data_IF_278646663850
#
_entry.id   IF_278646663850
#
_cell.length_a   1.000
_cell.length_b   1.000
_cell.length_c   1.000
_cell.angle_alpha   90.00
_cell.angle_beta   90.00
_cell.angle_gamma   90.00
#
_symmetry.space_group_name_H-M   'P 1'
#
loop_
_entity.id
_entity.type
_entity.pdbx_description
1 polymer ?
#
# COMPACT_ATOMS: atom_id res chain seq x y z
N UNK A 1 -16.02 -11.99 27.65
CA UNK A 1 -15.05 -11.77 27.19
C UNK A 1 -14.57 -10.73 28.25
N UNK A 2 -13.63 -10.35 29.39
CA UNK A 2 -13.35 -9.46 30.24
C UNK A 2 -12.90 -8.20 30.19
N UNK A 3 -13.24 -7.05 30.17
CA UNK A 3 -12.79 -5.82 29.94
C UNK A 3 -11.02 -6.02 29.26
N UNK A 4 -10.43 -6.42 30.52
CA UNK A 4 -8.57 -6.31 30.09
C UNK A 4 -8.77 -6.78 28.69
N UNK A 5 -9.13 -7.85 28.44
CA UNK A 5 -9.56 -8.54 26.93
C UNK A 5 -9.73 -7.79 25.77
N UNK A 6 -11.15 -6.61 26.11
CA UNK A 6 -10.90 -6.14 24.74
C UNK A 6 -10.01 -4.94 25.07
N UNK A 7 -9.55 -4.24 26.41
CA UNK A 7 -8.77 -2.98 25.81
C UNK A 7 -6.67 -3.67 25.43
N UNK A 8 -6.86 -5.07 25.65
CA UNK A 8 -5.83 -5.85 24.97
C UNK A 8 -5.71 -6.27 23.53
N UNK A 9 -7.06 -6.32 22.75
CA UNK A 9 -7.22 -6.15 21.39
C UNK A 9 -7.42 -5.17 20.71
N UNK A 10 -7.75 -3.87 21.14
CA UNK A 10 -7.80 -2.54 20.47
C UNK A 10 -6.05 -2.63 20.62
N UNK A 11 -5.35 -1.82 21.62
CA UNK A 11 -4.46 -1.80 21.76
C UNK A 11 -3.08 -2.28 20.33
N UNK A 12 -3.91 -3.94 20.17
CA UNK A 12 -2.84 -4.69 19.24
C UNK A 12 -3.69 -4.45 18.07
N UNK A 13 -4.91 -3.73 17.63
CA UNK A 13 -5.10 -3.19 15.92
C UNK A 13 -4.67 -1.96 16.19
N UNK A 14 -4.57 -1.17 16.95
CA UNK A 14 -3.55 0.47 16.93
C UNK A 14 -2.58 -0.02 16.61
N UNK A 15 -1.54 -0.69 17.08
CA UNK A 15 -0.31 -1.01 16.88
C UNK A 15 -0.10 -1.87 15.13
N UNK A 16 -0.93 -2.76 15.14
CA UNK A 16 -1.19 -3.12 13.68
C UNK A 16 -1.22 -2.13 12.57
N UNK A 17 -2.21 -1.30 12.95
CA UNK A 17 -2.16 0.13 12.20
C UNK A 17 -1.08 1.27 12.02
N UNK A 18 -0.33 1.11 12.90
CA UNK A 18 0.63 2.00 12.51
C UNK A 18 1.80 1.37 11.54
N UNK A 19 1.79 0.16 11.51
CA UNK A 19 2.41 -0.18 10.74
C UNK A 19 2.32 -0.62 9.50
N UNK A 20 0.88 -0.68 9.39
CA UNK A 20 -0.37 -0.90 8.06
C UNK A 20 -0.09 1.08 7.70
N UNK A 21 -0.15 1.33 8.29
CA UNK A 21 0.54 3.14 7.87
C UNK A 21 2.41 3.08 7.04
N UNK A 22 3.16 2.74 7.84
CA UNK A 22 4.29 2.39 7.89
C UNK A 22 4.88 2.09 6.37
N UNK A 23 4.43 0.96 6.14
CA UNK A 23 4.42 -0.14 5.38
C UNK A 23 4.14 0.23 3.98
N UNK A 24 2.99 0.74 3.40
CA UNK A 24 2.94 1.53 2.03
C UNK A 24 3.98 2.85 1.82
N UNK A 25 4.56 3.70 2.79
CA UNK A 25 5.28 4.69 2.56
C UNK A 25 6.71 4.20 2.37
N UNK A 26 6.92 3.30 3.31
CA UNK A 26 8.08 1.75 2.79
C UNK A 26 8.21 1.51 1.36
N UNK A 27 7.01 0.90 0.97
CA UNK A 27 7.23 0.04 -0.47
C UNK A 27 7.14 1.01 -1.12
N UNK A 28 6.55 2.28 -0.98
CA UNK A 28 6.19 3.12 -2.37
C UNK A 28 7.58 3.87 -2.64
N UNK A 29 8.65 4.46 -1.76
CA UNK A 29 10.13 5.00 -1.61
C UNK A 29 10.79 4.08 -1.85
N UNK A 30 10.31 3.14 -1.80
CA UNK A 30 11.81 2.24 -2.30
C UNK A 30 12.24 1.31 -3.98
N UNK A 31 11.21 1.86 -4.43
CA UNK A 31 11.26 2.40 -6.39
C UNK A 31 11.19 3.58 -6.38
N UNK A 32 10.28 4.29 -6.22
CA UNK A 32 9.34 5.67 -6.18
C UNK A 32 10.80 6.61 -6.60
N UNK A 33 12.08 6.53 -5.72
CA UNK A 33 13.25 7.49 -5.65
C UNK A 33 14.21 6.51 -6.87
N UNK A 34 13.89 6.24 -6.93
CA UNK A 34 14.86 4.94 -7.93
C UNK A 34 14.46 4.99 -9.50
N UNK A 35 12.99 5.82 -9.94
CA UNK A 35 12.42 5.97 -10.91
C UNK A 35 13.67 6.35 -11.99
N UNK A 36 14.57 7.09 -12.07
CA UNK A 36 15.52 7.45 -13.38
C UNK A 36 16.61 5.88 -13.67
N UNK A 37 16.92 5.28 -12.64
CA UNK A 37 17.59 4.45 -13.17
C UNK A 37 17.45 3.13 -13.51
N UNK A 38 15.54 2.77 -12.83
CA UNK A 38 14.72 1.99 -13.36
C UNK A 38 15.04 2.29 -15.43
N UNK A 39 14.05 3.17 -15.36
CA UNK A 39 14.42 3.98 -16.66
C UNK A 39 15.26 3.28 -17.46
N UNK A 40 16.81 3.56 -17.04
CA UNK A 40 18.08 3.67 -17.92
C UNK A 40 18.09 1.79 -18.00
N UNK A 41 17.90 0.79 -16.88
CA UNK A 41 17.84 -0.38 -16.72
C UNK A 41 16.84 -0.72 -17.54
N UNK A 42 15.70 -0.70 -18.22
CA UNK A 42 14.37 -0.99 -18.57
C UNK A 42 14.64 -0.10 -19.99
N UNK A 43 15.72 0.16 -20.66
CA UNK A 43 16.11 0.76 -21.86
C UNK A 43 14.96 1.44 -22.64
N UNK A 44 14.32 2.32 -21.67
CA UNK A 44 13.11 3.41 -22.23
C UNK A 44 13.15 4.52 -22.09
N UNK A 45 12.38 5.38 -23.47
CA UNK A 45 12.33 6.68 -23.24
C UNK A 45 11.66 7.14 -22.16
N UNK A 46 11.55 8.61 -21.88
CA UNK A 46 10.87 9.35 -20.96
C UNK A 46 9.32 9.37 -21.33
N UNK A 47 9.53 8.85 -22.28
CA UNK A 47 7.49 9.06 -23.15
C UNK A 47 7.44 7.30 -22.29
N UNK A 48 7.92 6.58 -22.85
CA UNK A 48 7.67 4.97 -22.62
C UNK A 48 7.62 4.81 -21.35
N UNK A 49 8.61 5.54 -20.40
CA UNK A 49 8.01 5.46 -19.08
C UNK A 49 7.18 6.09 -18.60
N UNK A 50 6.59 7.05 -19.07
CA UNK A 50 5.18 7.43 -18.64
C UNK A 50 4.58 6.58 -18.90
N UNK A 51 4.22 5.72 -19.70
CA UNK A 51 3.39 4.72 -20.37
C UNK A 51 3.50 3.50 -19.14
N UNK A 52 4.59 3.12 -18.65
CA UNK A 52 4.88 2.24 -18.01
C UNK A 52 4.54 2.58 -16.76
N UNK A 53 4.74 3.96 -16.35
CA UNK A 53 4.02 4.32 -14.73
C UNK A 53 2.76 4.89 -14.77
N UNK A 54 1.93 4.64 -15.83
CA UNK A 54 0.09 4.64 -16.08
C UNK A 54 -0.44 3.43 -15.64
N UNK A 55 0.74 2.07 -15.71
CA UNK A 55 -0.26 0.93 -15.15
C UNK A 55 -0.38 1.06 -13.99
N UNK A 56 0.77 2.22 -12.79
CA UNK A 56 0.42 2.09 -11.28
C UNK A 56 -0.92 2.99 -11.24
N UNK A 57 -1.10 3.60 -11.95
CA UNK A 57 -2.59 4.73 -12.05
C UNK A 57 -3.30 3.85 -12.25
N UNK A 58 -3.90 3.06 -13.57
CA UNK A 58 -4.60 2.47 -13.60
C UNK A 58 -5.10 1.07 -12.68
N UNK A 59 -3.85 0.59 -11.78
CA UNK A 59 -4.06 -0.22 -10.80
C UNK A 59 -4.65 0.66 -9.79
N UNK A 60 -4.09 1.91 -9.12
CA UNK A 60 -4.57 2.48 -7.75
C UNK A 60 -5.93 3.05 -8.14
N UNK A 61 -6.67 3.40 -8.65
CA UNK A 61 -7.81 3.58 -9.56
C UNK A 61 -8.45 2.56 -9.13
N UNK A 62 -8.43 1.67 -9.98
CA UNK A 62 -9.28 0.30 -9.58
C UNK A 62 -9.52 0.10 -8.50
N UNK A 63 -8.00 -0.02 -7.51
CA UNK A 63 -8.29 -0.48 -6.42
C UNK A 63 -8.75 0.33 -5.48
N UNK A 64 -8.99 1.78 -5.39
CA UNK A 64 -9.71 2.84 -4.83
C UNK A 64 -11.02 2.92 -5.10
N UNK A 65 -11.49 2.60 -6.26
CA UNK A 65 -12.87 2.22 -6.70
C UNK A 65 -13.80 0.89 -5.99
N UNK A 66 -13.01 -0.26 -6.10
CA UNK A 66 -13.70 -1.11 -5.72
C UNK A 66 -13.31 -1.28 -4.05
N UNK A 67 -13.12 -0.52 -3.77
CA UNK A 67 -12.43 -0.90 -2.12
C UNK A 67 -13.22 -0.81 -1.00
N UNK A 68 -14.30 0.25 -1.28
CA UNK A 68 -15.78 0.35 -0.57
C UNK A 68 -16.71 -1.26 -0.67
N UNK A 69 -16.69 -1.69 -2.00
CA UNK A 69 -17.62 -3.22 -1.98
C UNK A 69 -16.94 -4.13 -1.11
N UNK A 70 -15.19 -4.09 -1.43
CA UNK A 70 -14.65 -5.40 -0.80
C UNK A 70 -14.40 -5.29 0.80
N UNK A 71 -14.51 -3.89 1.51
CA UNK A 71 -14.61 -3.39 2.58
C UNK A 71 -16.28 -4.32 3.18
N UNK A 72 -16.91 -3.34 2.08
CA UNK A 72 -18.52 -3.99 2.56
C UNK A 72 -18.51 -5.18 2.82
N UNK A 73 -18.38 -6.25 2.12
CA UNK A 73 -18.27 -7.32 1.34
C UNK A 73 -17.37 -8.57 2.74
N UNK A 74 -16.09 -8.30 2.67
CA UNK A 74 -15.36 -8.71 3.42
C UNK A 74 -14.32 -8.28 4.80
N UNK A 75 -14.82 -7.00 5.51
CA UNK A 75 -14.27 -6.35 6.60
C UNK A 75 -12.93 -5.77 6.18
N UNK A 76 -12.49 -4.64 6.62
CA UNK A 76 -11.27 -4.25 6.83
C UNK A 76 -10.14 -5.33 7.02
N UNK A 77 -9.82 -5.69 7.85
CA UNK A 77 -9.03 -6.77 8.41
C UNK A 77 -8.66 -7.92 7.07
N UNK A 78 -9.29 -8.25 6.49
CA UNK A 78 -9.18 -9.16 5.79
C UNK A 78 -9.01 -8.28 3.99
N UNK A 79 -9.33 -7.54 4.00
CA UNK A 79 -8.68 -6.34 2.92
C UNK A 79 -7.69 -6.32 2.82
N UNK A 80 -7.18 -5.92 3.63
CA UNK A 80 -5.89 -5.34 4.48
C UNK A 80 -4.63 -6.50 3.99
N UNK A 81 -4.88 -7.75 4.54
CA UNK A 81 -4.08 -8.31 4.43
C UNK A 81 -3.98 -9.45 3.04
N UNK A 82 -5.07 -9.38 2.49
CA UNK A 82 -5.42 -9.38 1.07
C UNK A 82 -4.14 -8.80 0.13
N UNK A 83 -4.19 -7.23 0.53
CA UNK A 83 -4.36 -6.65 -0.71
C UNK A 83 -2.71 -5.97 -0.45
N UNK A 84 -2.15 -5.48 0.95
CA UNK A 84 -1.23 -5.85 1.58
C UNK A 84 -0.29 -7.31 1.06
N UNK A 85 -0.16 -8.28 1.11
CA UNK A 85 0.08 -9.30 0.70
C UNK A 85 0.27 -9.35 -1.02
N UNK A 86 -0.48 -8.39 -1.96
CA UNK A 86 -0.67 -8.83 -3.30
C UNK A 86 0.35 -7.49 -3.81
N UNK A 87 0.87 -6.53 -2.93
CA UNK A 87 1.59 -5.76 -2.74
C UNK A 87 2.48 -6.43 -2.95
N UNK A 88 2.78 -7.10 -1.59
CA UNK A 88 4.58 -7.77 -2.06
C UNK A 88 4.54 -8.51 -3.21
N UNK A 89 3.18 -9.34 -3.95
CA UNK A 89 3.41 -9.96 -5.33
C UNK A 89 3.87 -8.40 -6.32
N UNK A 90 3.11 -7.49 -6.08
CA UNK A 90 3.37 -6.38 -7.07
C UNK A 90 5.17 -6.43 -7.54
N UNK A 91 5.46 -6.16 -6.31
CA UNK A 91 7.09 -5.69 -5.57
C UNK A 91 8.00 -6.94 -6.21
N UNK A 92 7.78 -8.08 -6.10
CA UNK A 92 8.64 -9.08 -6.22
C UNK A 92 8.76 -9.54 -8.01
N UNK A 93 7.27 -8.77 -9.04
CA UNK A 93 7.13 -8.60 -10.36
C UNK A 93 8.17 -7.94 -10.85
N UNK A 94 8.21 -6.23 -9.82
CA UNK A 94 9.00 -5.46 -10.81
C UNK A 94 10.54 -5.50 -10.30
N UNK A 95 10.64 -6.44 -9.09
CA UNK A 95 12.12 -6.75 -9.30
C UNK A 95 12.60 -8.18 -10.69
N UNK A 96 11.59 -8.69 -10.76
CA UNK A 96 12.24 -9.59 -11.68
C UNK A 96 11.67 -8.82 -13.08
N UNK A 97 11.07 -8.36 -13.13
CA UNK A 97 10.95 -7.15 -14.80
C UNK A 97 11.96 -6.77 -14.73
N UNK A 98 12.95 -5.64 -13.81
CA UNK A 98 14.24 -5.55 -13.80
C UNK A 98 15.12 -6.02 -13.91
N UNK A 99 15.44 -7.36 -13.51
CA UNK A 99 16.46 -8.83 -13.96
C UNK A 99 16.13 -8.86 -15.54
N UNK A 100 15.02 -9.16 -15.94
CA UNK A 100 14.32 -9.52 -17.03
C UNK A 100 14.66 -8.18 -18.29
N UNK A 101 14.90 -7.12 -17.89
CA UNK A 101 14.83 -5.77 -18.34
C UNK A 101 13.71 -5.32 -19.26
N UNK A 102 12.44 -5.91 -18.58
CA UNK A 102 10.82 -5.80 -19.47
C UNK A 102 10.49 -4.46 -18.97
N UNK A 103 10.09 -3.70 -19.57
CA UNK A 103 9.04 -2.30 -19.18
C UNK A 103 7.55 -2.86 -19.27
N UNK A 104 7.02 -4.17 -20.00
CA UNK A 104 5.77 -4.56 -20.31
C UNK A 104 5.40 -5.08 -18.78
N UNK A 105 6.28 -5.73 -18.00
CA UNK A 105 6.05 -6.72 -17.07
C UNK A 105 6.28 -5.76 -15.69
N UNK A 106 6.95 -4.78 -16.02
CA UNK A 106 7.11 -3.84 -14.57
C UNK A 106 5.75 -2.84 -14.68
N UNK A 107 5.63 -2.68 -16.19
CA UNK A 107 3.61 -2.28 -15.76
C UNK A 107 2.74 -2.70 -15.49
N UNK A 108 2.97 -4.50 -15.52
CA UNK A 108 1.86 -4.96 -14.76
C UNK A 108 2.33 -5.46 -13.22
N UNK A 109 3.39 -5.38 -13.40
CA UNK A 109 4.04 -5.33 -11.54
C UNK A 109 3.24 -3.85 -10.75
N UNK A 110 3.51 -2.83 -11.21
CA UNK A 110 2.92 -1.29 -11.18
C UNK A 110 1.85 -1.49 -10.57
N UNK A 111 0.76 -2.39 -12.30
CA UNK A 111 -0.61 -2.61 -12.10
C UNK A 111 -1.32 -2.68 -10.72
N UNK A 112 -0.76 -4.45 -10.51
CA UNK A 112 -1.08 -4.98 -9.33
C UNK A 112 -0.65 -4.19 -8.25
N UNK A 113 0.94 -3.72 -7.66
CA UNK A 113 1.35 -2.78 -6.67
C UNK A 113 -0.04 -1.72 -6.30
N UNK A 114 -0.27 -0.96 -7.73
CA UNK A 114 -1.09 0.02 -7.10
C UNK A 114 -2.69 -0.36 -6.52
N UNK A 115 -3.05 -1.62 -7.24
CA UNK A 115 -4.46 -2.02 -7.48
C UNK A 115 -4.20 -2.25 -5.46
N UNK A 116 -3.48 -3.14 -5.16
CA UNK A 116 -3.49 -3.42 -3.79
C UNK A 116 -3.17 -2.03 -3.29
N UNK A 117 -2.33 -1.26 -3.38
CA UNK A 117 -2.40 0.01 -2.20
C UNK A 117 -3.38 1.05 -1.90
N UNK A 118 -4.46 0.83 -3.66
CA UNK A 118 -5.28 1.86 -3.99
C UNK A 118 -6.47 1.64 -2.98
N UNK A 119 -6.23 -0.15 -2.70
CA UNK A 119 -7.75 -0.65 -1.79
C UNK A 119 -7.11 -0.93 -0.53
N UNK A 120 -5.82 -1.37 0.07
CA UNK A 120 -5.25 -1.00 1.07
C UNK A 120 -5.38 0.27 1.81
N UNK A 121 -4.83 1.26 1.12
CA UNK A 121 -5.26 2.62 2.50
C UNK A 121 -6.62 2.94 2.20
N UNK A 122 -7.28 2.85 1.48
CA UNK A 122 -8.81 2.82 1.99
C UNK A 122 -9.20 2.13 3.23
N UNK A 123 -9.38 0.95 3.44
CA UNK A 123 -9.53 -0.32 3.73
C UNK A 123 -8.61 0.14 5.37
N UNK A 124 -7.22 0.40 5.17
CA UNK A 124 -6.69 1.17 6.75
C UNK A 124 -7.18 2.05 6.95
N UNK A 125 -7.83 3.38 6.40
CA UNK A 125 -8.05 4.23 6.52
C UNK A 125 -9.52 4.14 7.52
N UNK A 126 -10.28 3.51 6.87
CA UNK A 126 -11.60 3.10 7.49
C UNK A 126 -11.48 2.11 8.92
N UNK A 127 -10.66 1.38 9.04
CA UNK A 127 -10.15 0.74 10.29
C UNK A 127 -9.35 1.98 11.17
N UNK A 128 -8.73 2.97 10.76
CA UNK A 128 -8.67 3.73 11.42
C UNK A 128 -9.21 4.62 12.34
N UNK A 129 -9.79 4.72 11.24
CA UNK A 129 -11.29 5.84 12.13
C UNK A 129 -12.22 5.01 12.99
N UNK A 130 -12.37 3.79 12.97
CA UNK A 130 -13.19 3.09 13.70
C UNK A 130 -12.20 2.98 14.95
N UNK A 131 -10.93 2.50 14.97
CA UNK A 131 -9.74 2.52 15.89
C UNK A 131 -9.97 3.51 16.57
N UNK A 132 -9.94 4.56 16.46
CA UNK A 132 -10.03 6.15 16.67
C UNK A 132 -11.20 6.41 17.36
N UNK A 133 -12.33 6.04 16.72
CA UNK A 133 -13.44 6.21 17.28
C UNK A 133 -13.72 5.39 18.84
N UNK A 134 -13.43 4.07 18.70
CA UNK A 134 -13.14 3.19 19.59
C UNK A 134 -12.77 3.80 21.10
N UNK A 135 -11.44 4.13 20.53
CA UNK A 135 -10.47 4.80 21.65
C UNK A 135 -10.87 6.31 22.04
N UNK A 136 -11.67 7.16 21.49
CA UNK A 136 -12.32 8.01 21.78
C UNK A 136 -10.85 9.20 22.00
N UNK A 137 -10.13 8.87 21.36
CA UNK A 137 -8.82 9.91 21.51
C UNK A 137 -8.51 10.01 19.42
N UNK A 138 -7.96 11.22 19.19
CA UNK A 138 -7.37 11.34 18.18
C UNK A 138 -6.02 10.96 17.51
N UNK A 139 -6.60 9.75 17.07
CA UNK A 139 -4.94 8.96 16.68
C UNK A 139 -4.54 8.92 15.03
N UNK A 140 -5.55 8.97 14.37
CA UNK A 140 -4.94 8.86 12.98
C UNK A 140 -4.60 9.52 12.13
N UNK A 141 -4.34 10.75 12.97
CA UNK A 141 -2.90 11.53 12.22
C UNK A 141 -1.70 11.58 12.75
N UNK A 142 -1.30 10.75 13.80
CA UNK A 142 -0.51 10.09 14.23
C UNK A 142 0.19 8.95 13.03
N UNK A 143 -0.78 8.00 13.09
CA UNK A 143 -1.16 6.84 12.08
C UNK A 143 -0.41 7.73 11.08
N UNK A 144 -1.02 8.72 9.97
CA UNK A 144 -0.20 9.30 8.75
C UNK A 144 1.54 9.33 9.14
N UNK A 145 1.97 10.18 10.81
CA UNK A 145 2.96 10.14 10.62
C UNK A 145 3.94 8.66 10.20
N UNK A 146 3.25 7.84 10.71
CA UNK A 146 3.73 6.32 10.19
C UNK A 146 4.14 6.17 8.80
N UNK A 147 3.41 6.63 8.09
CA UNK A 147 3.91 6.62 6.18
C UNK A 147 4.72 7.54 6.45
N UNK A 148 4.85 8.72 6.50
CA UNK A 148 6.01 9.62 6.39
C UNK A 148 7.88 9.09 7.27
N UNK A 149 7.40 8.30 8.11
CA UNK A 149 8.53 7.17 8.11
C UNK A 149 8.44 6.36 7.67
N UNK A 150 7.72 5.51 6.84
CA UNK A 150 8.27 4.66 5.75
C UNK A 150 8.40 5.43 4.83
N UNK A 151 8.21 6.33 4.12
CA UNK A 151 8.67 6.79 3.10
C UNK A 151 10.25 7.19 3.28
N UNK A 152 10.47 7.74 4.58
CA UNK A 152 11.53 8.45 4.89
C UNK A 152 12.86 7.26 5.04
N UNK A 153 12.21 6.17 5.64
CA UNK A 153 13.20 4.47 5.50
C UNK A 153 13.24 3.81 4.09
N UNK A 154 12.72 3.76 3.41
CA UNK A 154 12.05 2.99 2.41
C UNK A 154 13.15 4.32 1.22
N UNK A 155 13.20 5.45 1.18
CA UNK A 155 13.86 6.38 -0.01
C UNK A 155 15.45 6.10 0.04
#
# INVERSE_FOLDING_TARGET
>A
MTVNSSRNALKRRTWALFMFFFLPGLLMASWATRTPAIRDILSVSIAEMGGVLFGLSIGSMSGILCSAWLVKRFGTRNVILVTMSCALIGMMILSLALWLTSPLLFAVGLGIFGASFGSAEVAINVEGAAVEREMNKTVLPMMHGFYSLGTLAGA
#
